data_IF_418318509795
#
_entry.id   IF_418318509795
#
_cell.length_a   1.000
_cell.length_b   1.000
_cell.length_c   1.000
_cell.angle_alpha   90.00
_cell.angle_beta   90.00
_cell.angle_gamma   90.00
#
_symmetry.space_group_name_H-M   'P 1'
#
loop_
_entity.id
_entity.type
_entity.pdbx_description
1 polymer ?
#
# COMPACT_ATOMS: atom_id res chain seq x y z
N UNK A 1 -8.97 41.30 31.38
CA UNK A 1 -9.11 41.59 29.84
C UNK A 1 -9.17 40.51 29.28
N UNK A 2 -10.76 40.41 29.02
CA UNK A 2 -11.50 40.60 28.30
C UNK A 2 -11.39 41.26 26.70
N UNK A 3 -11.40 40.13 25.85
CA UNK A 3 -12.74 39.41 24.64
C UNK A 3 -12.23 39.40 23.52
N UNK A 4 -12.86 38.42 23.10
CA UNK A 4 -13.54 37.56 21.85
C UNK A 4 -13.04 38.30 20.63
N UNK A 5 -12.58 37.80 19.47
CA UNK A 5 -13.01 38.02 18.73
C UNK A 5 -13.84 37.14 17.36
N UNK A 6 -15.33 37.51 17.51
CA UNK A 6 -15.88 37.32 16.34
C UNK A 6 -16.04 37.39 14.85
N UNK A 7 -15.96 36.97 14.28
CA UNK A 7 -16.17 37.38 12.82
C UNK A 7 -17.01 36.68 11.75
N UNK A 8 -18.17 36.61 11.75
CA UNK A 8 -19.15 36.54 10.26
C UNK A 8 -18.72 36.53 9.39
N UNK A 9 -19.19 35.97 8.03
CA UNK A 9 -18.93 36.14 6.65
C UNK A 9 -19.51 35.97 5.98
N UNK A 10 -20.84 35.62 5.47
CA UNK A 10 -21.64 35.98 4.17
C UNK A 10 -21.76 33.90 3.46
N UNK A 11 -23.15 33.59 3.41
CA UNK A 11 -23.47 33.21 2.35
C UNK A 11 -23.77 33.67 1.32
N UNK A 12 -23.69 33.23 -0.39
CA UNK A 12 -23.56 34.01 -1.70
C UNK A 12 -25.09 33.55 -1.73
N UNK A 13 -26.16 34.23 -2.25
CA UNK A 13 -27.23 33.85 -3.06
C UNK A 13 -27.21 33.60 -4.29
N UNK A 14 -28.15 32.32 -4.54
CA UNK A 14 -28.29 31.94 -6.04
C UNK A 14 -29.19 32.69 -6.62
N UNK A 15 -28.45 32.93 -7.93
CA UNK A 15 -29.43 33.66 -9.58
C UNK A 15 -29.34 32.49 -10.72
N UNK A 16 -30.32 32.26 -11.40
CA UNK A 16 -30.09 31.33 -12.22
C UNK A 16 -29.65 31.75 -13.67
N UNK A 17 -28.49 31.40 -14.05
CA UNK A 17 -27.97 31.18 -15.62
C UNK A 17 -28.75 30.79 -16.69
N UNK A 18 -29.60 31.48 -17.51
CA UNK A 18 -30.48 31.64 -18.31
C UNK A 18 -28.93 30.71 -19.81
N UNK A 19 -28.53 29.68 -19.87
CA UNK A 19 -28.24 29.05 -20.94
C UNK A 19 -28.28 29.32 -22.44
N UNK A 20 -27.80 30.05 -23.15
CA UNK A 20 -28.15 29.94 -24.54
C UNK A 20 -28.12 28.69 -25.29
N UNK A 21 -29.09 28.15 -25.92
CA UNK A 21 -28.98 27.01 -26.90
C UNK A 21 -27.82 27.32 -27.96
N UNK A 22 -26.75 26.83 -27.99
CA UNK A 22 -25.91 26.70 -29.03
C UNK A 22 -26.08 25.42 -29.63
N UNK A 23 -26.68 25.39 -30.61
CA UNK A 23 -26.56 24.02 -31.73
C UNK A 23 -25.33 23.34 -32.13
N UNK A 24 -25.19 22.42 -32.09
CA UNK A 24 -23.82 21.77 -32.15
C UNK A 24 -23.55 21.50 -33.64
N UNK A 25 -22.40 22.31 -34.16
CA UNK A 25 -22.15 22.30 -35.36
C UNK A 25 -21.59 20.90 -35.60
N UNK A 26 -21.96 19.98 -36.73
CA UNK A 26 -21.25 18.64 -37.69
C UNK A 26 -19.91 18.89 -38.38
N UNK A 27 -18.86 18.59 -37.40
CA UNK A 27 -18.04 18.69 -37.78
C UNK A 27 -17.21 17.14 -36.73
N UNK A 28 -17.51 16.45 -36.59
CA UNK A 28 -17.22 15.19 -35.53
C UNK A 28 -16.65 14.23 -36.53
N UNK A 29 -16.92 13.71 -37.76
CA UNK A 29 -17.27 12.83 -38.64
C UNK A 29 -15.50 12.39 -38.85
N UNK A 30 -14.45 13.43 -39.11
CA UNK A 30 -13.20 12.88 -39.71
C UNK A 30 -12.16 12.47 -38.36
N UNK A 31 -11.93 13.02 -37.19
CA UNK A 31 -11.36 13.21 -36.25
C UNK A 31 -11.76 12.04 -35.69
N UNK A 32 -12.98 11.28 -35.35
CA UNK A 32 -13.62 10.22 -35.14
C UNK A 32 -12.65 8.75 -35.62
N UNK A 33 -12.72 8.87 -36.65
CA UNK A 33 -12.47 7.64 -37.81
C UNK A 33 -10.81 7.36 -37.22
N UNK A 34 -9.96 8.80 -37.41
CA UNK A 34 -8.37 9.03 -37.76
C UNK A 34 -8.00 8.84 -35.33
N UNK A 35 -8.94 8.58 -34.50
CA UNK A 35 -8.69 8.68 -33.17
C UNK A 35 -8.33 6.85 -33.00
N UNK A 36 -9.76 6.36 -33.86
CA UNK A 36 -9.71 4.73 -33.89
C UNK A 36 -8.68 3.89 -34.61
N UNK A 37 -7.84 4.76 -35.59
CA UNK A 37 -7.15 3.80 -36.48
C UNK A 37 -5.92 3.81 -35.46
N UNK A 38 -5.80 5.25 -35.02
CA UNK A 38 -4.75 5.56 -34.01
C UNK A 38 -4.55 4.65 -32.58
N UNK A 39 -5.65 4.51 -32.10
CA UNK A 39 -6.03 3.54 -30.79
C UNK A 39 -5.16 2.00 -31.37
N UNK A 40 -6.06 1.77 -32.37
CA UNK A 40 -5.96 0.73 -33.12
C UNK A 40 -4.14 -0.44 -33.02
N UNK A 41 -4.05 0.88 -33.77
CA UNK A 41 -1.95 0.71 -34.00
C UNK A 41 -1.43 0.62 -32.60
N UNK A 42 -1.77 1.84 -31.52
CA UNK A 42 -1.57 1.36 -30.09
C UNK A 42 -1.44 0.45 -29.45
N UNK A 43 -2.55 -0.03 -29.41
CA UNK A 43 -2.93 -1.29 -29.30
C UNK A 43 -2.11 -2.89 -29.66
N UNK A 44 -2.21 -2.72 -31.02
CA UNK A 44 -1.24 -3.74 -31.56
C UNK A 44 0.32 -3.57 -31.44
N UNK A 45 0.57 -2.50 -30.99
CA UNK A 45 2.45 -2.30 -30.41
C UNK A 45 2.03 -2.35 -28.89
N UNK A 46 1.42 -2.22 -28.02
CA UNK A 46 1.28 -3.01 -26.82
C UNK A 46 0.99 -4.35 -27.08
N UNK A 47 0.32 -4.81 -27.56
CA UNK A 47 0.40 -6.27 -28.17
C UNK A 47 1.65 -6.92 -28.08
N UNK A 48 2.15 -6.32 -28.77
CA UNK A 48 3.56 -6.75 -29.10
C UNK A 48 4.94 -6.95 -27.93
N UNK A 49 4.56 -5.56 -27.31
CA UNK A 49 5.19 -5.13 -26.07
C UNK A 49 5.13 -6.16 -24.83
N UNK A 50 3.84 -6.56 -24.63
CA UNK A 50 3.51 -7.25 -23.48
C UNK A 50 3.86 -8.72 -23.56
N UNK A 51 5.01 -8.94 -23.81
CA UNK A 51 5.53 -10.40 -24.08
C UNK A 51 5.27 -11.49 -22.37
N UNK A 52 5.76 -10.47 -21.35
CA UNK A 52 5.90 -11.09 -20.09
C UNK A 52 4.05 -11.67 -19.28
N UNK A 53 2.87 -11.33 -20.08
CA UNK A 53 1.57 -11.52 -19.45
C UNK A 53 0.74 -12.28 -20.42
N UNK A 54 1.19 -13.71 -20.79
CA UNK A 54 0.18 -13.82 -21.85
C UNK A 54 -1.41 -13.53 -22.06
N UNK A 55 -2.19 -13.28 -20.91
CA UNK A 55 -3.13 -12.76 -20.83
C UNK A 55 -3.79 -11.37 -21.27
N UNK A 56 -2.92 -10.46 -20.81
CA UNK A 56 -2.68 -9.46 -20.98
C UNK A 56 -2.68 -9.07 -22.68
N UNK A 57 -1.71 -9.34 -22.63
CA UNK A 57 -1.62 -10.06 -24.81
C UNK A 57 -2.97 -10.26 -25.22
N UNK A 58 -3.88 -11.31 -24.51
CA UNK A 58 -5.15 -11.54 -25.48
C UNK A 58 -6.17 -10.28 -25.46
N UNK A 59 -6.09 -9.70 -24.22
CA UNK A 59 -6.58 -8.39 -24.19
C UNK A 59 -6.53 -7.62 -24.41
N UNK A 60 -5.33 -7.31 -25.05
CA UNK A 60 -5.22 -5.85 -25.92
C UNK A 60 -5.36 -6.83 -27.48
N UNK A 61 -5.08 -7.65 -27.72
CA UNK A 61 -5.29 -8.23 -28.86
C UNK A 61 -7.24 -7.90 -29.65
N UNK A 62 -7.82 -8.48 -28.22
CA UNK A 62 -9.22 -8.69 -28.60
C UNK A 62 -10.13 -6.77 -28.57
N UNK A 63 -9.32 -6.00 -27.69
CA UNK A 63 -9.50 -4.24 -27.86
C UNK A 63 -8.83 -4.07 -28.96
N UNK A 64 -7.89 -4.33 -29.70
CA UNK A 64 -7.86 -3.93 -31.07
C UNK A 64 -8.67 -4.85 -32.20
N UNK A 65 -9.12 -5.45 -32.23
CA UNK A 65 -10.16 -5.91 -33.08
C UNK A 65 -11.58 -5.04 -32.72
N UNK A 66 -12.02 -5.11 -31.58
CA UNK A 66 -13.10 -4.04 -31.11
C UNK A 66 -12.63 -2.88 -32.08
N UNK A 67 -11.76 -2.20 -31.80
CA UNK A 67 -11.85 -0.93 -32.39
C UNK A 67 -11.77 -1.16 -34.15
N UNK A 68 -10.85 -2.17 -34.94
CA UNK A 68 -11.28 -2.46 -35.85
C UNK A 68 -12.98 -2.31 -36.74
N UNK A 69 -13.54 -3.39 -35.95
CA UNK A 69 -14.55 -3.98 -36.02
C UNK A 69 -15.42 -2.49 -35.67
N UNK A 70 -15.40 -1.55 -34.73
CA UNK A 70 -15.49 -0.38 -34.80
C UNK A 70 -15.94 0.80 -36.08
N UNK A 71 -14.81 0.77 -36.95
CA UNK A 71 -14.81 1.44 -38.18
C UNK A 71 -15.43 0.95 -38.89
N UNK A 72 -15.96 -0.29 -39.08
CA UNK A 72 -17.06 -0.68 -39.77
C UNK A 72 -18.78 -0.54 -39.65
N UNK A 73 -18.83 -0.05 -38.17
CA UNK A 73 -20.16 0.14 -38.10
C UNK A 73 -20.32 1.83 -38.19
N UNK A 74 -21.82 1.86 -38.73
CA UNK A 74 -22.17 3.32 -38.84
C UNK A 74 -22.19 4.09 -37.28
N UNK A 75 -21.60 5.72 -37.81
CA UNK A 75 -21.21 6.01 -37.09
C UNK A 75 -22.41 6.62 -35.77
N UNK A 76 -23.97 6.18 -36.18
CA UNK A 76 -24.78 6.77 -35.17
C UNK A 76 -25.03 6.04 -34.37
N UNK A 77 -24.13 5.50 -33.51
CA UNK A 77 -24.59 4.33 -32.19
C UNK A 77 -23.85 4.77 -30.95
N UNK A 78 -24.11 5.85 -30.55
CA UNK A 78 -23.03 6.66 -29.33
C UNK A 78 -22.18 5.94 -27.96
N UNK A 79 -23.95 4.76 -27.37
CA UNK A 79 -23.33 4.26 -26.90
C UNK A 79 -22.70 2.71 -27.34
N UNK A 80 -22.52 2.17 -28.25
CA UNK A 80 -21.53 1.39 -28.82
C UNK A 80 -19.84 1.75 -28.59
N UNK A 81 -19.95 3.42 -29.41
CA UNK A 81 -18.92 4.17 -29.53
C UNK A 81 -18.22 4.40 -28.01
N UNK A 82 -18.62 4.85 -27.06
CA UNK A 82 -18.69 4.16 -26.04
C UNK A 82 -17.92 3.84 -25.25
N UNK A 83 -18.95 2.17 -25.35
CA UNK A 83 -18.34 0.86 -25.16
C UNK A 83 -16.64 0.89 -25.76
N UNK A 84 -16.46 0.91 -27.09
CA UNK A 84 -15.12 0.69 -27.47
C UNK A 84 -14.40 1.59 -26.70
N UNK A 85 -14.59 3.09 -26.68
CA UNK A 85 -13.43 3.84 -26.04
C UNK A 85 -12.98 3.66 -24.60
N UNK A 86 -14.31 3.38 -23.91
CA UNK A 86 -13.80 2.78 -22.54
C UNK A 86 -12.93 1.43 -22.67
N UNK A 87 -13.70 0.55 -23.42
CA UNK A 87 -12.72 -0.81 -23.68
C UNK A 87 -11.44 -0.43 -24.03
N UNK A 88 -10.88 0.34 -25.22
CA UNK A 88 -9.41 0.91 -25.07
C UNK A 88 -8.63 1.28 -24.43
N UNK A 89 -9.28 2.44 -23.10
CA UNK A 89 -8.96 3.12 -22.23
C UNK A 89 -8.64 1.76 -21.07
N UNK A 90 -9.07 0.82 -20.72
CA UNK A 90 -8.95 0.13 -19.60
C UNK A 90 -7.83 -0.84 -20.14
N UNK A 91 -8.00 -0.98 -21.86
CA UNK A 91 -6.76 -1.88 -22.37
C UNK A 91 -5.31 -1.43 -21.85
N UNK A 92 -5.11 -0.10 -22.52
CA UNK A 92 -4.08 0.99 -21.85
C UNK A 92 -3.34 0.84 -20.40
N UNK A 93 -4.85 0.74 -19.16
CA UNK A 93 -4.56 0.57 -17.90
C UNK A 93 -4.02 -0.66 -17.18
N UNK A 94 -4.26 -1.94 -18.14
CA UNK A 94 -4.16 -2.84 -17.87
C UNK A 94 -2.40 -2.95 -18.52
N UNK A 95 -2.57 -2.73 -19.36
CA UNK A 95 -1.28 -2.92 -20.25
C UNK A 95 -0.38 -2.16 -18.71
N UNK A 96 -0.25 -1.00 -18.66
CA UNK A 96 0.61 -0.06 -17.21
C UNK A 96 0.68 -0.74 -16.45
N UNK A 97 -0.61 -1.42 -16.04
CA UNK A 97 -0.45 -2.46 -14.40
C UNK A 97 -0.08 -3.59 -14.58
N UNK A 98 0.59 -4.31 -15.49
CA UNK A 98 1.26 -5.43 -15.82
C UNK A 98 2.66 -5.53 -16.59
N UNK A 99 3.07 -4.49 -16.93
CA UNK A 99 4.15 -4.67 -17.55
C UNK A 99 5.28 -4.23 -16.50
N UNK A 100 6.11 -5.14 -16.79
CA UNK A 100 7.05 -5.15 -16.14
C UNK A 100 6.96 -6.62 -14.45
N UNK A 101 5.86 -6.41 -14.35
CA UNK A 101 5.04 -7.27 -12.96
C UNK A 101 4.93 -8.75 -12.90
N UNK A 102 5.54 -9.54 -12.17
CA UNK A 102 5.10 -10.93 -12.06
C UNK A 102 3.45 -11.13 -11.52
N UNK A 103 2.81 -11.73 -11.86
CA UNK A 103 1.24 -11.87 -11.20
C UNK A 103 1.19 -12.65 -10.74
N UNK A 104 0.18 -12.42 -9.24
CA UNK A 104 -0.26 -13.76 -8.60
C UNK A 104 -1.28 -13.98 -9.17
N UNK A 105 -1.69 -15.20 -8.75
CA UNK A 105 -2.53 -16.32 -8.93
C UNK A 105 -4.12 -15.41 -8.69
N UNK A 106 -4.21 -14.59 -7.74
CA UNK A 106 -5.61 -13.29 -7.68
C UNK A 106 -5.54 -12.80 -9.04
N UNK A 107 -4.63 -12.15 -9.05
CA UNK A 107 -4.70 -11.24 -10.33
C UNK A 107 -4.59 -11.72 -11.28
N UNK A 108 -4.31 -13.07 -12.08
CA UNK A 108 -4.26 -13.69 -13.19
C UNK A 108 -5.49 -13.98 -13.51
N UNK A 109 -6.56 -14.43 -12.40
CA UNK A 109 -7.88 -14.83 -12.41
C UNK A 109 -9.10 -13.53 -12.59
N UNK A 110 -8.41 -12.56 -12.11
CA UNK A 110 -9.13 -11.13 -12.80
C UNK A 110 -9.18 -10.58 -14.07
N UNK A 111 -7.74 -10.72 -14.23
CA UNK A 111 -7.65 -10.51 -16.05
C UNK A 111 -8.21 -11.56 -16.90
N UNK A 112 -8.39 -12.78 -16.16
CA UNK A 112 -9.00 -14.41 -17.30
C UNK A 112 -10.72 -13.70 -17.12
N UNK A 113 -11.19 -12.59 -16.08
CA UNK A 113 -12.45 -12.34 -16.26
C UNK A 113 -12.75 -11.09 -17.01
N UNK A 114 -11.91 -10.29 -16.83
CA UNK A 114 -11.84 -9.08 -17.76
C UNK A 114 -11.60 -9.73 -19.04
N UNK A 115 -10.66 -10.50 -19.63
CA UNK A 115 -10.50 -11.65 -20.98
C UNK A 115 -12.11 -12.12 -21.70
N UNK A 116 -12.75 -12.71 -20.58
CA UNK A 116 -14.31 -13.12 -20.93
C UNK A 116 -15.13 -11.28 -21.44
N UNK A 117 -15.24 -10.44 -20.53
CA UNK A 117 -15.89 -9.50 -20.70
C UNK A 117 -15.21 -8.68 -22.00
N UNK A 118 -14.36 -8.70 -22.72
CA UNK A 118 -13.72 -7.91 -23.60
C UNK A 118 -14.41 -9.22 -24.70
N UNK A 119 -13.92 -10.05 -24.80
CA UNK A 119 -14.31 -11.02 -25.57
C UNK A 119 -16.00 -11.30 -25.82
N UNK A 120 -16.69 -10.89 -25.15
CA UNK A 120 -18.32 -10.70 -25.30
C UNK A 120 -18.46 -9.61 -26.01
N UNK A 121 -17.91 -8.42 -25.55
CA UNK A 121 -17.67 -6.67 -26.24
C UNK A 121 -16.80 -7.06 -27.57
N UNK A 122 -16.20 -8.27 -28.05
CA UNK A 122 -15.88 -8.54 -29.47
C UNK A 122 -16.67 -9.22 -30.41
N UNK A 123 -17.59 -10.24 -29.47
CA UNK A 123 -18.73 -10.71 -30.02
C UNK A 123 -19.75 -10.11 -30.52
N UNK A 124 -20.25 -9.08 -29.53
CA UNK A 124 -21.14 -8.32 -29.72
C UNK A 124 -20.72 -7.08 -30.93
N UNK A 125 -19.88 -6.88 -31.14
CA UNK A 125 -19.27 -5.71 -32.37
C UNK A 125 -19.33 -6.39 -33.49
N UNK A 126 -18.63 -7.85 -33.76
CA UNK A 126 -18.47 -8.90 -35.38
C UNK A 126 -20.02 -9.41 -35.69
N UNK A 127 -21.46 -9.64 -34.40
CA UNK A 127 -22.59 -9.72 -34.64
C UNK A 127 -22.79 -8.37 -35.36
N UNK A 128 -22.64 -7.14 -35.10
CA UNK A 128 -23.39 -6.21 -35.61
C UNK A 128 -22.57 -5.15 -37.24
N UNK A 129 -21.16 -6.23 -37.21
CA UNK A 129 -20.10 -5.76 -38.38
C UNK A 129 -20.54 -6.48 -39.89
N UNK A 130 -21.59 -7.74 -39.06
CA UNK A 130 -21.57 -8.56 -40.29
C UNK A 130 -23.09 -8.51 -41.14
N UNK A 131 -23.35 -9.02 -42.40
CA UNK A 131 -24.30 -8.70 -43.55
C UNK A 131 -25.11 -9.11 -43.07
N UNK A 132 -26.59 -8.86 -42.49
CA UNK A 132 -27.44 -8.95 -41.89
C UNK A 132 -28.91 -8.01 -43.04
N UNK A 133 -30.15 -8.94 -43.16
CA UNK A 133 -30.81 -8.22 -43.57
C UNK A 133 -31.34 -6.93 -42.94
N UNK A 134 -32.22 -5.95 -43.57
CA UNK A 134 -32.58 -4.37 -43.60
C UNK A 134 -33.38 -4.08 -42.72
N UNK A 135 -34.02 -4.99 -42.45
CA UNK A 135 -35.55 -4.92 -41.31
C UNK A 135 -35.22 -5.73 -40.00
N UNK A 136 -34.47 -7.01 -39.72
CA UNK A 136 -33.74 -7.16 -38.26
C UNK A 136 -32.49 -6.22 -37.78
N UNK A 137 -31.88 -5.47 -38.48
CA UNK A 137 -31.03 -4.43 -38.42
C UNK A 137 -31.82 -3.58 -37.44
N UNK A 138 -32.83 -3.21 -37.91
CA UNK A 138 -33.56 -1.47 -37.86
C UNK A 138 -34.11 -1.86 -36.25
N UNK A 139 -34.96 -2.97 -36.22
CA UNK A 139 -35.63 -3.12 -34.49
C UNK A 139 -34.36 -3.36 -33.62
N UNK A 140 -33.51 -4.42 -33.78
CA UNK A 140 -32.80 -4.74 -33.13
C UNK A 140 -31.44 -3.46 -32.64
N UNK A 141 -31.24 -2.32 -33.65
CA UNK A 141 -30.31 -1.26 -33.90
C UNK A 141 -31.29 -0.85 -32.82
N UNK A 142 -32.44 -0.10 -32.58
CA UNK A 142 -32.77 1.07 -32.16
C UNK A 142 -33.15 0.65 -30.27
N UNK A 143 -33.34 -1.12 -29.89
CA UNK A 143 -33.61 -1.36 -28.87
C UNK A 143 -33.03 -2.20 -27.68
N UNK A 144 -32.59 -2.59 -28.61
CA UNK A 144 -31.55 -4.28 -27.80
C UNK A 144 -30.60 -4.16 -28.28
N UNK A 145 -29.48 -3.37 -28.90
CA UNK A 145 -28.12 -3.21 -28.72
C UNK A 145 -27.69 -2.76 -27.68
N UNK A 146 -28.00 -0.68 -27.51
CA UNK A 146 -27.43 0.10 -26.72
C UNK A 146 -27.85 -0.71 -25.43
N UNK A 147 -29.12 -1.48 -24.86
CA UNK A 147 -28.91 -1.50 -23.57
C UNK A 147 -27.54 -3.07 -23.20
N UNK A 148 -27.61 -4.08 -24.29
CA UNK A 148 -26.73 -4.91 -24.29
C UNK A 148 -25.47 -4.29 -24.18
N UNK A 149 -24.62 -3.01 -24.84
CA UNK A 149 -23.62 -2.24 -24.75
C UNK A 149 -23.73 -1.41 -23.42
N UNK A 150 -24.54 -0.85 -22.79
CA UNK A 150 -24.72 -0.42 -21.35
C UNK A 150 -24.41 -2.02 -20.64
N UNK A 151 -24.84 -2.75 -20.49
CA UNK A 151 -24.80 -3.80 -19.73
C UNK A 151 -23.29 -4.26 -19.62
N UNK A 152 -22.59 -4.51 -21.11
CA UNK A 152 -21.54 -4.80 -20.92
C UNK A 152 -20.63 -3.70 -20.34
N UNK A 153 -21.23 -2.51 -21.07
CA UNK A 153 -19.77 -1.32 -20.25
C UNK A 153 -19.99 -1.16 -18.34
N UNK A 154 -21.22 -1.89 -18.16
CA UNK A 154 -21.26 -1.83 -16.30
C UNK A 154 -20.70 -2.56 -15.84
N UNK A 155 -20.53 -4.00 -16.65
CA UNK A 155 -19.75 -5.10 -16.64
C UNK A 155 -18.41 -5.32 -16.48
N UNK A 156 -18.20 -4.41 -17.86
CA UNK A 156 -16.56 -4.02 -18.33
C UNK A 156 -15.72 -2.84 -16.61
N UNK A 157 -16.73 -2.05 -16.47
CA UNK A 157 -16.29 -1.15 -15.21
C UNK A 157 -16.17 -1.75 -13.93
N UNK A 158 -17.16 -2.73 -14.01
CA UNK A 158 -17.34 -3.03 -12.39
C UNK A 158 -16.07 -4.15 -12.20
N UNK A 159 -15.71 -5.12 -13.43
CA UNK A 159 -14.63 -6.40 -13.06
C UNK A 159 -13.06 -5.07 -12.82
N UNK A 160 -12.96 -3.86 -14.28
CA UNK A 160 -12.07 -3.15 -14.10
C UNK A 160 -11.69 -2.54 -12.33
N UNK A 161 -12.37 -2.12 -12.15
CA UNK A 161 -12.77 -1.59 -10.77
C UNK A 161 -12.28 -2.51 -9.21
N UNK A 162 -12.36 -4.09 -9.41
CA UNK A 162 -12.15 -4.89 -9.05
C UNK A 162 -10.57 -5.18 -8.99
N UNK A 163 -10.19 -5.26 -10.43
CA UNK A 163 -9.04 -5.51 -10.84
C UNK A 163 -7.78 -3.99 -9.92
N UNK A 164 -8.26 -3.01 -9.93
CA UNK A 164 -7.88 -2.11 -9.83
C UNK A 164 -7.53 -2.30 -7.75
N UNK A 165 -8.54 -2.63 -7.77
CA UNK A 165 -8.52 -2.51 -5.74
C UNK A 165 -7.77 -3.72 -5.46
N UNK A 166 -7.73 -5.05 -6.37
CA UNK A 166 -6.67 -5.85 -6.12
C UNK A 166 -5.30 -5.56 -6.30
N UNK A 167 -4.75 -4.66 -6.99
CA UNK A 167 -3.76 -4.43 -7.62
C UNK A 167 -2.85 -3.22 -6.19
N UNK A 168 -3.84 -2.22 -5.80
CA UNK A 168 -4.04 -1.49 -4.84
C UNK A 168 -3.29 -2.28 -3.37
N UNK A 169 -3.95 -2.76 -2.88
CA UNK A 169 -3.65 -3.93 -1.83
C UNK A 169 -2.43 -4.95 -2.20
N UNK A 170 -2.27 -5.19 -3.21
CA UNK A 170 -1.40 -6.09 -3.62
C UNK A 170 -0.23 -5.17 -2.94
N UNK A 171 -0.34 -4.05 -4.26
CA UNK A 171 1.04 -3.38 -3.73
C UNK A 171 1.76 -2.72 -2.83
N UNK A 172 0.16 -2.51 -1.71
CA UNK A 172 0.42 -2.19 -0.20
C UNK A 172 1.07 -3.67 0.57
N UNK A 173 0.89 -4.42 0.62
CA UNK A 173 0.93 -5.20 1.02
C UNK A 173 2.65 -5.81 0.82
N UNK A 174 2.93 -5.85 -0.66
CA UNK A 174 4.28 -6.14 -0.66
C UNK A 174 4.87 -4.93 -0.39
N UNK A 175 4.86 -3.50 -0.57
CA UNK A 175 5.49 -2.62 0.23
C UNK A 175 5.79 -2.88 1.89
N UNK A 176 4.09 -2.75 2.75
CA UNK A 176 4.06 -3.47 4.36
C UNK A 176 5.13 -4.44 4.52
N UNK A 177 5.62 -5.54 3.44
CA UNK A 177 6.60 -6.59 3.41
C UNK A 177 8.49 -6.01 3.08
N UNK A 178 8.41 -5.08 2.52
CA UNK A 178 9.62 -4.73 2.13
C UNK A 178 9.76 -3.46 3.17
N UNK A 179 9.27 -2.78 3.62
CA UNK A 179 9.04 -1.91 4.96
C UNK A 179 9.84 -3.19 6.16
N UNK A 180 8.80 -3.70 6.55
CA UNK A 180 9.50 -4.79 7.29
C UNK A 180 10.72 -5.28 7.56
N UNK A 181 11.00 -5.65 6.12
CA UNK A 181 12.49 -6.46 5.90
C UNK A 181 13.21 -5.65 5.89
N UNK A 182 13.37 -4.26 5.33
CA UNK A 182 14.35 -2.97 5.37
C UNK A 182 13.95 -3.04 7.09
N UNK A 183 13.23 -2.28 7.09
CA UNK A 183 13.55 -2.30 9.34
C UNK A 183 14.01 -3.16 10.21
N UNK A 184 13.43 -4.68 9.87
CA UNK A 184 14.47 -6.16 10.19
C UNK A 184 16.13 -5.77 10.08
N UNK A 185 16.56 -5.22 8.98
CA UNK A 185 17.80 -5.52 8.41
C UNK A 185 18.41 -3.84 8.44
N UNK A 186 18.05 -2.87 9.38
CA UNK A 186 18.19 -1.25 9.69
C UNK A 186 19.29 -1.82 10.78
N UNK A 187 20.50 -1.37 10.94
CA UNK A 187 21.41 -1.55 12.04
C UNK A 187 21.09 -0.41 13.15
N UNK A 188 20.14 0.52 13.00
CA UNK A 188 19.95 1.99 13.82
C UNK A 188 18.49 2.27 13.51
N UNK A 189 18.12 2.59 14.42
CA UNK A 189 17.17 3.55 14.69
C UNK A 189 17.22 4.93 15.34
N UNK A 190 17.33 6.06 14.24
CA UNK A 190 18.01 6.84 14.45
C UNK A 190 19.29 7.12 14.90
N UNK A 191 19.64 7.51 16.01
CA UNK A 191 21.19 7.58 16.42
C UNK A 191 21.65 6.34 17.22
N UNK A 192 20.64 5.16 17.56
CA UNK A 192 20.47 4.59 18.84
C UNK A 192 20.92 3.10 17.68
N UNK A 193 21.74 2.21 18.01
CA UNK A 193 21.79 0.95 17.25
C UNK A 193 20.38 -0.59 17.92
N UNK A 194 19.74 -0.82 16.63
CA UNK A 194 18.80 -1.68 16.72
C UNK A 194 19.42 -2.98 17.11
N UNK A 195 18.99 -3.44 18.29
CA UNK A 195 19.65 -4.36 18.81
C UNK A 195 18.73 -5.91 18.79
N UNK A 196 19.16 -6.87 18.36
CA UNK A 196 18.23 -8.49 18.07
C UNK A 196 18.42 -9.45 19.06
N UNK A 197 17.81 -10.41 18.97
CA UNK A 197 18.14 -11.32 20.85
C UNK A 197 19.67 -11.70 20.12
N UNK A 198 19.78 -12.38 19.48
CA UNK A 198 21.34 -13.11 18.98
C UNK A 198 22.17 -12.16 18.90
N UNK A 199 22.37 -10.50 19.44
CA UNK A 199 23.43 -9.92 19.27
C UNK A 199 23.83 -9.76 21.13
N UNK A 200 23.06 -10.11 21.79
CA UNK A 200 22.82 -10.56 23.67
C UNK A 200 23.65 -11.90 23.88
N UNK A 201 24.73 -12.03 24.53
CA UNK A 201 25.29 -13.40 24.82
C UNK A 201 25.58 -13.24 26.14
N UNK A 202 25.04 -14.13 26.83
CA UNK A 202 25.74 -14.43 28.37
C UNK A 202 25.22 -13.69 29.01
N UNK A 203 23.99 -13.55 30.02
CA UNK A 203 23.39 -12.74 30.66
C UNK A 203 23.80 -13.49 32.27
N UNK A 204 23.97 -12.73 33.03
CA UNK A 204 24.31 -12.36 34.42
C UNK A 204 23.83 -11.79 35.59
N UNK A 205 22.39 -12.10 35.93
CA UNK A 205 21.43 -10.99 36.54
C UNK A 205 21.92 -10.49 37.89
N UNK A 206 22.45 -8.68 37.46
CA UNK A 206 22.70 -7.67 38.88
C UNK A 206 21.79 -8.02 39.69
N UNK A 207 20.66 -7.16 39.05
CA UNK A 207 19.37 -6.65 40.07
C UNK A 207 18.11 -7.13 39.41
N UNK A 208 17.32 -7.16 40.34
CA UNK A 208 15.84 -7.06 39.88
C UNK A 208 14.54 -6.26 40.84
N UNK A 209 13.71 -5.76 40.31
CA UNK A 209 13.14 -4.96 41.15
C UNK A 209 11.18 -5.36 40.90
N UNK A 210 10.51 -5.57 40.74
CA UNK A 210 9.30 -5.59 41.18
C UNK A 210 8.54 -4.04 40.68
N UNK A 211 8.07 -4.15 39.28
CA UNK A 211 7.09 -3.07 39.03
C UNK A 211 5.59 -3.09 38.88
N UNK A 212 5.02 -2.32 38.79
CA UNK A 212 3.02 -2.72 37.98
C UNK A 212 3.59 -3.93 37.07
N UNK A 213 4.56 -3.29 36.20
CA UNK A 213 4.19 -3.76 34.64
C UNK A 213 4.86 -5.73 34.79
N UNK A 214 5.59 -6.22 35.45
CA UNK A 214 6.37 -6.75 35.93
C UNK A 214 7.58 -7.09 36.89
N UNK A 215 8.76 -7.84 36.46
CA UNK A 215 9.92 -7.83 36.76
C UNK A 215 10.87 -6.91 36.25
N UNK A 216 11.51 -5.66 36.40
CA UNK A 216 12.14 -5.44 35.72
C UNK A 216 13.96 -5.94 36.25
N UNK A 217 14.22 -6.38 35.42
CA UNK A 217 15.62 -7.05 35.35
C UNK A 217 16.83 -6.12 34.93
N UNK A 218 17.99 -6.10 35.80
CA UNK A 218 19.14 -5.90 35.15
C UNK A 218 20.13 -6.97 35.06
N UNK A 219 21.06 -7.23 33.69
CA UNK A 219 21.76 -7.93 33.74
C UNK A 219 23.15 -7.73 33.08
N UNK A 220 24.21 -8.23 33.34
CA UNK A 220 25.50 -8.16 33.03
C UNK A 220 25.26 -8.67 31.72
N UNK A 221 25.13 -8.29 30.50
CA UNK A 221 25.67 -9.50 28.75
C UNK A 221 26.40 -8.90 28.36
N UNK A 222 27.27 -9.27 27.39
CA UNK A 222 27.83 -9.31 26.05
C UNK A 222 26.78 -8.75 25.10
N UNK A 223 27.42 -7.63 24.43
CA UNK A 223 26.42 -6.78 22.98
C UNK A 223 28.04 -6.68 22.16
N UNK A 224 28.16 -7.40 20.83
CA UNK A 224 29.51 -6.80 20.47
C UNK A 224 30.21 -7.51 20.38
N UNK A 225 30.39 -8.63 21.65
CA UNK A 225 31.85 -9.09 22.44
C UNK A 225 32.21 -7.93 23.55
N UNK A 226 31.07 -6.86 23.97
CA UNK A 226 31.43 -5.73 25.04
C UNK A 226 30.37 -5.89 26.04
N UNK A 227 31.03 -6.15 27.29
CA UNK A 227 30.30 -6.56 28.59
C UNK A 227 29.13 -4.84 28.92
N UNK A 228 27.95 -4.95 28.74
CA UNK A 228 27.20 -4.29 28.99
C UNK A 228 26.33 -4.59 29.82
N UNK A 229 25.94 -3.65 30.72
CA UNK A 229 24.06 -3.34 31.53
C UNK A 229 22.98 -3.66 30.03
N UNK A 230 21.82 -4.90 30.45
CA UNK A 230 21.13 -5.00 29.74
C UNK A 230 19.63 -4.77 30.47
N UNK A 231 18.83 -3.73 30.33
CA UNK A 231 17.38 -3.66 30.97
C UNK A 231 16.30 -4.55 30.50
N UNK A 232 15.51 -5.45 31.16
CA UNK A 232 14.58 -5.72 30.36
C UNK A 232 13.14 -6.04 31.40
N UNK A 233 11.91 -6.05 30.66
CA UNK A 233 11.06 -6.43 31.66
C UNK A 233 10.22 -7.37 31.52
N UNK A 234 10.46 -8.95 32.93
CA UNK A 234 10.22 -10.15 32.86
C UNK A 234 8.60 -9.86 33.00
N UNK A 235 7.92 -10.61 32.20
CA UNK A 235 6.53 -10.31 32.58
C UNK A 235 6.40 -11.76 33.46
N UNK A 236 6.24 -12.32 34.43
CA UNK A 236 5.53 -13.58 34.55
C UNK A 236 4.58 -14.49 34.34
N UNK A 237 4.81 -15.20 33.10
CA UNK A 237 3.80 -16.45 32.74
C UNK A 237 3.21 -17.07 33.83
N UNK A 238 2.60 -16.75 34.70
CA UNK A 238 2.42 -17.56 35.38
C UNK A 238 2.95 -18.70 36.15
N UNK A 239 3.89 -18.77 36.62
CA UNK A 239 4.69 -19.73 37.14
C UNK A 239 5.65 -19.22 38.48
N UNK A 240 5.83 -19.59 39.31
CA UNK A 240 6.74 -18.63 40.70
C UNK A 240 8.43 -19.44 40.36
N UNK A 241 9.16 -18.30 39.84
CA UNK A 241 10.45 -18.72 39.99
C UNK A 241 10.81 -18.09 41.21
N UNK A 242 11.53 -18.97 42.45
CA UNK A 242 12.26 -18.45 43.03
C UNK A 242 13.37 -17.38 43.10
N UNK A 243 13.13 -16.06 42.81
CA UNK A 243 14.02 -14.84 42.51
C UNK A 243 15.00 -14.46 43.46
N UNK A 244 16.58 -15.24 44.42
CA UNK A 244 17.67 -15.02 44.89
C UNK A 244 17.75 -13.68 44.64
N UNK A 245 17.81 -12.73 44.02
CA UNK A 245 17.64 -11.69 44.24
C UNK A 245 17.42 -10.48 43.97
N UNK A 246 16.26 -10.37 45.02
CA UNK A 246 15.55 -8.81 45.28
C UNK A 246 16.44 -7.88 45.98
N UNK A 247 16.51 -6.77 45.20
CA UNK A 247 16.90 -5.55 46.00
C UNK A 247 15.70 -4.87 46.27
N UNK A 248 15.50 -3.74 47.23
CA UNK A 248 14.32 -3.06 48.02
C UNK A 248 14.32 -2.26 47.01
N UNK A 249 12.66 -1.94 47.39
CA UNK A 249 12.27 -1.05 46.42
C UNK A 249 12.98 0.50 46.71
N UNK A 250 13.23 0.72 45.32
CA UNK A 250 13.70 2.28 45.64
C UNK A 250 12.62 3.54 46.01
N UNK A 251 13.35 4.56 46.97
CA UNK A 251 11.84 5.28 47.59
C UNK A 251 11.35 6.19 46.23
N UNK A 252 11.88 6.13 45.31
CA UNK A 252 11.27 7.19 43.63
C UNK A 252 10.92 6.05 42.61
N UNK A 253 9.84 5.15 42.96
CA UNK A 253 9.45 4.35 41.97
C UNK A 253 7.71 5.24 42.33
N UNK A 254 7.72 6.58 41.62
CA UNK A 254 6.55 7.19 41.15
C UNK A 254 6.38 6.41 39.95
N UNK A 255 5.21 6.12 39.72
CA UNK A 255 4.06 5.38 38.72
C UNK A 255 4.97 6.09 37.37
N UNK A 256 5.74 5.60 36.97
CA UNK A 256 6.64 6.15 35.41
C UNK A 256 6.51 4.42 35.13
N UNK A 257 5.89 4.91 33.81
CA UNK A 257 6.15 3.87 32.93
C UNK A 257 7.73 3.20 32.44
N UNK A 258 7.77 2.17 32.67
CA UNK A 258 9.37 1.40 32.18
C UNK A 258 10.28 2.11 31.42
N UNK A 259 9.49 2.12 30.59
CA UNK A 259 10.12 3.35 28.71
C UNK A 259 10.26 3.93 29.38
N UNK A 260 10.00 4.84 30.57
CA UNK A 260 10.29 6.28 30.32
C UNK A 260 12.02 6.68 30.89
N UNK A 261 12.74 5.97 31.81
CA UNK A 261 14.55 5.86 31.69
C UNK A 261 15.20 5.60 30.09
N UNK A 262 14.68 4.65 29.29
CA UNK A 262 15.68 4.63 28.28
C UNK A 262 14.85 5.44 27.17
N UNK A 263 13.78 6.66 27.76
CA UNK A 263 13.66 8.07 26.92
C UNK A 263 14.47 8.78 27.29
N UNK A 264 14.96 9.49 28.86
CA UNK A 264 15.56 9.73 29.69
C UNK A 264 17.04 9.72 28.96
N UNK A 265 16.98 8.68 28.96
CA UNK A 265 18.85 8.28 28.37
C UNK A 265 19.24 8.34 27.18
N UNK A 266 18.04 8.20 26.20
CA UNK A 266 18.45 9.03 25.12
C UNK A 266 18.57 10.36 24.86
N UNK A 267 17.50 11.18 25.28
CA UNK A 267 18.32 12.65 25.20
C UNK A 267 19.57 13.02 26.35
N UNK A 268 19.80 11.80 27.23
CA UNK A 268 21.19 12.16 27.70
C UNK A 268 22.40 11.65 27.10
N UNK A 269 22.15 10.63 26.04
CA UNK A 269 23.28 9.85 25.79
C UNK A 269 24.05 10.32 24.33
N UNK A 270 23.61 11.90 23.93
CA UNK A 270 24.39 12.92 22.93
C UNK A 270 25.87 13.05 23.24
N UNK A 271 26.55 13.02 21.54
CA UNK A 271 27.69 13.13 22.23
C UNK A 271 28.26 14.40 23.05
N UNK A 272 27.37 15.57 23.12
CA UNK A 272 27.81 16.64 23.49
C UNK A 272 26.73 16.98 25.32
N UNK A 273 26.26 15.97 25.79
CA UNK A 273 25.74 15.56 26.91
C UNK A 273 26.45 14.40 27.69
N UNK A 274 27.53 13.61 27.13
CA UNK A 274 28.41 12.54 27.49
C UNK A 274 29.00 12.53 28.56
N UNK A 275 28.94 12.28 29.49
CA UNK A 275 29.85 11.81 30.28
C UNK A 275 30.36 10.34 30.96
N UNK A 276 31.71 10.95 31.56
CA UNK A 276 32.55 9.17 31.83
C UNK A 276 31.48 9.06 33.09
N UNK A 277 30.99 9.44 33.68
CA UNK A 277 30.35 8.56 35.37
C UNK A 277 28.40 8.49 34.79
N UNK A 278 28.33 8.53 33.51
CA UNK A 278 26.84 8.51 32.91
C UNK A 278 26.64 6.98 32.45
N UNK A 279 26.06 6.05 32.52
CA UNK A 279 25.62 5.27 31.31
C UNK A 279 25.04 5.99 30.18
N UNK A 280 25.35 5.46 29.21
CA UNK A 280 25.19 5.62 27.76
C UNK A 280 24.95 4.73 27.35
N UNK A 281 23.48 5.41 26.38
CA UNK A 281 22.43 3.83 25.50
C UNK A 281 23.09 3.51 24.58
N UNK A 282 23.09 2.34 24.23
CA UNK A 282 24.12 1.81 23.10
C UNK A 282 22.98 1.69 21.70
N UNK A 283 22.45 0.62 22.44
CA UNK A 283 20.77 -0.06 21.72
C UNK A 283 19.74 -0.41 22.35
N UNK A 284 18.63 -0.47 21.38
CA UNK A 284 17.39 -0.74 22.02
C UNK A 284 16.62 -1.39 20.82
N UNK A 285 16.30 -2.92 21.57
CA UNK A 285 15.12 -3.59 20.48
C UNK A 285 14.06 -3.32 20.81
N UNK A 286 13.63 -2.68 19.76
CA UNK A 286 11.60 -2.74 19.40
C UNK A 286 10.98 -3.70 19.42
N UNK A 287 9.63 -4.01 19.24
CA UNK A 287 9.08 -4.91 18.97
C UNK A 287 8.08 -4.75 20.73
N UNK A 288 7.25 -5.92 20.21
CA UNK A 288 5.94 -5.98 21.90
C UNK A 288 6.79 -5.92 23.08
N UNK A 289 6.09 -4.93 24.22
CA UNK A 289 6.66 -5.60 25.48
C UNK A 289 7.87 -5.99 26.07
N UNK A 290 6.94 -7.18 25.99
CA UNK A 290 7.45 -8.50 26.14
C UNK A 290 9.31 -9.05 25.78
N UNK A 291 9.67 -8.96 24.73
CA UNK A 291 10.23 -8.90 24.33
C UNK A 291 11.49 -7.59 24.03
N UNK A 292 11.14 -6.30 24.75
CA UNK A 292 11.75 -5.14 24.49
C UNK A 292 12.94 -5.05 25.62
N UNK A 293 14.37 -4.85 25.00
CA UNK A 293 15.62 -4.68 26.46
C UNK A 293 15.76 -3.49 25.55
N UNK A 294 16.77 -2.88 26.55
CA UNK A 294 17.60 -1.84 26.41
C UNK A 294 19.16 -2.16 26.92
N UNK A 295 20.41 -1.75 26.28
CA UNK A 295 21.68 -1.83 26.54
C UNK A 295 22.05 -0.84 26.68
N UNK A 296 23.10 -0.63 27.61
CA UNK A 296 23.89 0.26 27.99
C UNK A 296 25.68 0.43 27.98
N UNK A 297 26.37 1.05 27.82
CA UNK A 297 27.62 1.60 27.76
C UNK A 297 27.97 1.89 29.23
N UNK A 298 28.78 1.54 30.15
CA UNK A 298 29.41 2.60 30.82
C UNK A 298 30.15 3.67 30.39
N UNK A 299 30.22 4.63 31.11
CA UNK A 299 31.63 5.52 31.01
C UNK A 299 32.16 4.97 32.21
N UNK A 300 33.49 4.75 31.77
CA UNK A 300 34.64 4.26 32.28
C UNK A 300 35.22 3.48 33.76
N UNK A 301 33.47 3.41 34.53
CA UNK A 301 33.58 2.59 35.63
C UNK A 301 32.99 1.84 36.06
N UNK A 302 33.06 0.63 35.14
CA UNK A 302 32.48 -0.52 35.41
C UNK A 302 33.65 -1.47 35.86
N UNK A 303 34.77 -1.11 36.34
CA UNK A 303 35.54 -2.20 36.80
C UNK A 303 34.75 -2.28 38.42
N UNK A 304 33.49 -2.88 38.59
CA UNK A 304 33.13 -3.75 39.56
C UNK A 304 34.23 -4.62 39.57
N UNK A 305 35.36 -5.32 40.61
CA UNK A 305 35.47 -6.39 40.90
C UNK A 305 34.35 -7.47 41.19
N UNK A 306 33.99 -8.23 40.90
CA UNK A 306 32.91 -9.49 40.80
C UNK A 306 34.18 -10.25 40.84
N UNK A 307 34.57 -10.56 42.44
CA UNK A 307 35.36 -11.76 42.50
C UNK A 307 34.11 -12.61 43.46
#
# INVERSE_FOLDING_TARGET
MVSPLCHAFNCPSTEPHKVAMSAPSHTTSSAVVTTLEAATAALKIGREATDAVPIAKQILGAAANIFELAERIEKKRQAMFDLVLAAGDYAKQIDAAVAGRVLDVKMQRRLERLYTVFAKIEALMQKEAGPKSVALRTLRNVFVLPIKAESLATELEREMKLFQISGNIDTRLAIADTVRIVEEDSRYDGDWRRLRHGDVGGRQVICTYAVDDGVLTYASARVDNVLMIVRYLDRPLGGGHDVSHYCPPLPLARRSSWTSYPELLRRISTVHTSHPNIAQLYGIRGGSPDARFAAFRSGKLLELHIH
#
